data_IF_940541110841
#
_entry.id   IF_940541110841
#
_cell.length_a   1.000
_cell.length_b   1.000
_cell.length_c   1.000
_cell.angle_alpha   90.00
_cell.angle_beta   90.00
_cell.angle_gamma   90.00
#
_symmetry.space_group_name_H-M   'P 1'
#
loop_
_entity.id
_entity.type
_entity.pdbx_description
1 polymer ?
#
# COMPACT_ATOMS: atom_id res chain seq x y z
N UNK A 1 18.49 -16.29 -19.11
CA UNK A 1 16.83 -16.03 -18.87
C UNK A 1 16.98 -15.78 -17.08
N UNK A 2 16.82 -14.89 -16.37
CA UNK A 2 16.30 -14.65 -15.55
C UNK A 2 15.25 -16.02 -14.77
N UNK A 3 15.74 -16.86 -13.86
CA UNK A 3 14.20 -17.32 -13.84
C UNK A 3 14.00 -16.27 -12.27
N UNK A 4 12.59 -16.18 -12.02
CA UNK A 4 12.01 -15.65 -11.28
C UNK A 4 12.40 -16.59 -9.59
N UNK A 5 12.23 -15.70 -8.56
CA UNK A 5 13.09 -16.53 -7.74
C UNK A 5 11.21 -17.39 -7.45
N UNK A 6 11.80 -18.72 -6.81
CA UNK A 6 10.62 -20.11 -5.85
C UNK A 6 10.05 -19.29 -5.27
N UNK A 7 9.58 -18.16 -4.44
CA UNK A 7 8.94 -17.34 -3.33
C UNK A 7 8.40 -16.61 -4.30
N UNK A 8 8.52 -15.89 -5.55
CA UNK A 8 8.15 -15.46 -6.35
C UNK A 8 6.86 -15.96 -7.47
N UNK A 9 6.91 -16.88 -7.79
CA UNK A 9 6.20 -18.14 -8.48
C UNK A 9 5.41 -18.57 -7.24
N UNK A 10 5.57 -18.74 -6.42
CA UNK A 10 4.70 -18.63 -5.43
C UNK A 10 3.68 -18.17 -4.74
N UNK A 11 4.13 -16.68 -4.52
CA UNK A 11 3.02 -16.18 -4.71
C UNK A 11 2.31 -15.56 -5.83
N UNK A 12 2.91 -15.93 -7.49
CA UNK A 12 2.25 -15.49 -8.56
C UNK A 12 0.67 -16.91 -8.59
N UNK A 13 0.98 -17.63 -7.98
CA UNK A 13 0.17 -18.89 -8.00
C UNK A 13 -0.86 -18.70 -7.00
N UNK A 14 -0.53 -18.30 -5.85
CA UNK A 14 -1.56 -17.79 -4.93
C UNK A 14 -2.26 -16.16 -5.15
N UNK A 15 -2.02 -15.65 -6.01
CA UNK A 15 -2.38 -13.67 -6.38
C UNK A 15 -3.69 -14.13 -6.38
N UNK A 16 -4.68 -15.05 -7.27
CA UNK A 16 -6.45 -15.00 -7.81
C UNK A 16 -6.97 -15.48 -6.51
N UNK A 17 -6.14 -16.00 -5.61
CA UNK A 17 -7.14 -16.59 -4.21
C UNK A 17 -6.94 -15.29 -3.09
N UNK A 18 -5.59 -14.96 -3.24
CA UNK A 18 -5.73 -13.74 -2.80
C UNK A 18 -6.60 -12.50 -2.77
N UNK A 19 -6.72 -12.06 -4.26
CA UNK A 19 -7.64 -11.47 -4.91
C UNK A 19 -8.97 -11.58 -4.23
N UNK A 20 -9.45 -12.79 -4.91
CA UNK A 20 -10.84 -13.34 -4.17
C UNK A 20 -11.41 -13.00 -3.10
N UNK A 21 -10.18 -13.42 -2.23
CA UNK A 21 -10.57 -13.35 -0.73
C UNK A 21 -10.61 -12.21 -0.24
N UNK A 22 -9.72 -11.06 -0.80
CA UNK A 22 -10.17 -9.40 -0.25
C UNK A 22 -11.09 -9.02 -0.94
N UNK A 23 -11.93 -8.96 -2.19
CA UNK A 23 -12.67 -8.89 -2.87
C UNK A 23 -14.32 -9.34 -1.77
N UNK A 24 -13.77 -10.74 -1.49
CA UNK A 24 -15.46 -11.04 -0.64
C UNK A 24 -15.34 -10.33 0.38
N UNK A 25 -13.86 -9.75 1.08
CA UNK A 25 -14.06 -8.95 2.46
C UNK A 25 -13.77 -7.67 1.89
N UNK A 26 -13.81 -6.71 1.28
CA UNK A 26 -13.70 -5.54 0.65
C UNK A 26 -14.28 -4.98 1.62
N UNK A 27 -15.85 -5.04 1.97
CA UNK A 27 -16.92 -4.06 3.04
C UNK A 27 -15.68 -3.85 4.38
N UNK A 28 -14.58 -4.69 5.21
CA UNK A 28 -14.25 -4.43 6.44
C UNK A 28 -13.05 -3.77 6.17
N UNK A 29 -12.63 -4.32 4.65
CA UNK A 29 -11.13 -3.51 4.64
C UNK A 29 -10.68 -1.83 4.63
N UNK A 30 -12.13 -1.47 3.59
CA UNK A 30 -12.04 0.19 3.48
C UNK A 30 -13.93 0.30 3.42
N UNK A 31 -14.70 1.14 3.65
CA UNK A 31 -16.04 1.71 3.29
C UNK A 31 -15.71 2.06 2.13
N UNK A 32 -15.06 2.90 1.65
CA UNK A 32 -14.91 3.26 -0.04
C UNK A 32 -14.75 1.98 -1.04
N UNK A 33 -14.46 1.14 -0.77
CA UNK A 33 -13.85 -0.13 -1.25
C UNK A 33 -15.13 -1.20 -2.03
N UNK A 34 -16.14 -0.76 -0.39
CA UNK A 34 -17.02 -1.24 -0.32
C UNK A 34 -18.18 -0.91 -1.34
N UNK A 35 -17.72 0.71 -1.75
CA UNK A 35 -18.80 1.39 -2.53
C UNK A 35 -18.29 1.43 -4.05
N UNK A 36 -17.29 0.25 -4.34
CA UNK A 36 -16.81 0.36 -5.45
C UNK A 36 -17.47 -0.93 -6.20
N UNK A 37 -18.03 -0.40 -7.74
CA UNK A 37 -18.39 -2.06 -8.42
C UNK A 37 -17.00 -3.05 -7.86
N UNK A 38 -17.10 -4.13 -8.46
CA UNK A 38 -16.60 -5.58 -8.35
C UNK A 38 -15.27 -5.07 -9.31
N UNK A 39 -15.63 -4.63 -10.68
CA UNK A 39 -14.60 -4.41 -11.68
C UNK A 39 -13.32 -3.59 -11.53
N UNK A 40 -13.64 -2.40 -10.45
CA UNK A 40 -13.11 -1.20 -10.32
C UNK A 40 -12.09 -1.39 -8.85
N UNK A 41 -13.55 -2.16 -7.70
CA UNK A 41 -12.46 -2.73 -6.90
C UNK A 41 -11.28 -4.12 -6.88
N UNK A 42 -11.56 -4.85 -8.01
CA UNK A 42 -10.81 -5.49 -8.62
C UNK A 42 -9.50 -5.14 -8.67
N UNK A 43 -9.37 -3.81 -9.44
CA UNK A 43 -8.69 -3.08 -10.39
C UNK A 43 -7.67 -2.55 -9.75
N UNK A 44 -8.15 -1.95 -8.12
CA UNK A 44 -7.39 -1.36 -7.45
C UNK A 44 -6.82 -2.44 -6.34
N UNK A 45 -7.12 -2.92 -6.00
CA UNK A 45 -6.92 -4.71 -4.80
C UNK A 45 -5.43 -5.11 -5.84
N UNK A 46 -6.36 -5.28 -6.92
CA UNK A 46 -4.68 -6.20 -8.06
C UNK A 46 -3.41 -5.43 -8.38
N UNK A 47 -3.32 -3.97 -8.37
CA UNK A 47 -2.95 -3.33 -8.46
C UNK A 47 -1.53 -3.09 -7.64
N UNK A 48 -2.29 -2.70 -6.02
CA UNK A 48 -1.34 -3.59 -4.76
C UNK A 48 -0.92 -4.91 -4.61
N UNK A 49 -1.55 -5.53 -5.43
CA UNK A 49 -1.00 -7.66 -5.33
C UNK A 49 0.33 -7.27 -6.86
N UNK A 50 0.07 -6.50 -7.39
CA UNK A 50 0.87 -6.53 -8.47
C UNK A 50 2.24 -5.76 -7.95
N UNK A 51 2.05 -4.76 -7.44
CA UNK A 51 3.20 -4.05 -6.44
C UNK A 51 4.08 -5.19 -5.38
N UNK A 52 3.25 -5.93 -4.70
CA UNK A 52 3.24 -6.44 -3.96
C UNK A 52 4.68 -7.83 -4.68
N UNK A 53 3.88 -8.67 -5.65
CA UNK A 53 4.48 -9.27 -6.44
C UNK A 53 6.14 -8.70 -7.12
N UNK A 54 5.84 -7.52 -7.68
CA UNK A 54 6.85 -6.61 -8.17
C UNK A 54 8.31 -6.91 -6.85
N UNK A 55 7.66 -6.25 -5.86
CA UNK A 55 8.58 -5.76 -4.74
C UNK A 55 9.64 -7.53 -4.34
N UNK A 56 8.52 -8.43 -3.97
CA UNK A 56 8.90 -10.21 -3.69
C UNK A 56 9.95 -10.55 -4.85
N UNK A 57 9.62 -9.87 -6.06
CA UNK A 57 10.60 -10.59 -7.13
C UNK A 57 12.08 -9.77 -7.32
N UNK A 58 12.04 -8.49 -6.98
CA UNK A 58 13.08 -7.23 -6.77
C UNK A 58 13.46 -7.19 -6.21
N UNK A 59 13.00 -6.99 -4.63
CA UNK A 59 13.55 -5.83 -3.78
C UNK A 59 13.53 -4.81 -4.09
N UNK A 60 13.07 -4.33 -4.67
CA UNK A 60 13.42 -2.66 -5.16
C UNK A 60 12.38 -1.95 -4.37
N UNK A 61 13.36 -1.19 -2.92
CA UNK A 61 12.94 -0.12 -2.27
C UNK A 61 12.42 1.31 -3.03
N UNK A 62 13.13 1.32 -4.12
CA UNK A 62 13.49 2.79 -4.51
C UNK A 62 11.20 2.80 -5.39
N UNK A 63 11.68 1.44 -6.10
CA UNK A 63 10.12 1.31 -7.07
C UNK A 63 9.03 1.34 -5.96
N UNK A 64 9.37 0.67 -4.97
CA UNK A 64 7.76 0.28 -3.38
C UNK A 64 7.74 2.25 -3.72
N UNK A 65 8.80 2.38 -2.93
CA UNK A 65 8.63 4.10 -2.23
C UNK A 65 8.01 4.86 -3.68
N UNK A 66 7.97 4.45 -4.64
CA UNK A 66 7.39 5.57 -5.68
C UNK A 66 5.92 5.22 -6.08
N UNK A 67 5.88 4.04 -5.85
CA UNK A 67 4.78 3.04 -6.13
C UNK A 67 3.76 3.95 -4.97
N UNK A 68 3.87 3.44 -3.74
CA UNK A 68 3.16 4.25 -2.61
C UNK A 68 3.30 6.19 -2.51
N UNK A 69 4.12 6.67 -3.17
CA UNK A 69 3.58 7.73 -3.31
C UNK A 69 2.62 8.38 -3.81
N UNK A 70 2.61 7.50 -5.33
CA UNK A 70 1.63 7.84 -6.46
C UNK A 70 0.35 7.08 -5.96
N UNK A 71 0.29 6.01 -5.14
CA UNK A 71 -1.35 5.31 -4.71
C UNK A 71 -1.76 6.24 -3.75
N UNK A 72 -1.55 7.05 -2.81
CA UNK A 72 -1.57 7.69 -1.60
C UNK A 72 -2.10 9.48 -2.52
N UNK A 73 -1.13 9.46 -3.49
CA UNK A 73 -1.39 10.77 -4.08
C UNK A 73 -2.83 10.45 -4.94
N UNK A 74 -3.26 9.60 -5.83
CA UNK A 74 -4.62 9.18 -6.18
C UNK A 74 -5.81 9.05 -5.01
N UNK A 75 -5.22 8.39 -4.19
CA UNK A 75 -6.11 8.23 -3.03
C UNK A 75 -6.62 9.50 -2.55
N UNK A 76 -5.90 10.39 -2.02
CA UNK A 76 -6.11 11.99 -1.95
C UNK A 76 -7.31 12.54 -2.39
N UNK A 77 -6.88 12.04 -4.22
CA UNK A 77 -7.58 13.00 -5.29
C UNK A 77 -9.32 12.27 -4.73
N UNK A 78 -9.74 11.69 -4.61
CA UNK A 78 -10.12 10.48 -4.03
C UNK A 78 -11.28 10.49 -2.31
N UNK A 79 -10.17 12.12 -1.68
CA UNK A 79 -11.27 11.76 -0.47
C UNK A 79 -10.42 10.95 0.43
N UNK A 80 -9.84 10.07 0.20
CA UNK A 80 -9.38 9.44 1.23
C UNK A 80 -8.10 9.31 1.85
N UNK A 81 -7.75 9.98 3.00
CA UNK A 81 -6.95 10.21 4.03
C UNK A 81 -5.84 8.43 4.19
N UNK A 82 -4.68 9.20 4.18
CA UNK A 82 -3.49 9.03 4.13
C UNK A 82 -3.35 7.38 5.75
N UNK A 83 -4.09 8.02 6.27
CA UNK A 83 -4.29 6.79 7.19
C UNK A 83 -5.08 5.64 7.12
N UNK A 84 -6.33 6.16 5.92
CA UNK A 84 -7.08 4.86 5.50
C UNK A 84 -6.66 4.33 4.84
N UNK A 85 -6.04 4.89 4.29
CA UNK A 85 -5.21 3.99 2.66
C UNK A 85 -3.82 2.87 3.52
N UNK A 86 -3.29 3.26 4.71
CA UNK A 86 -2.02 2.70 5.39
C UNK A 86 -2.94 1.55 5.78
N UNK A 87 -4.31 1.47 6.47
CA UNK A 87 -4.53 0.64 7.16
C UNK A 87 -5.16 -0.31 5.88
N UNK A 88 -5.78 -0.44 5.22
CA UNK A 88 -5.92 -0.55 4.14
C UNK A 88 -4.89 -1.41 3.31
N UNK A 89 -3.91 -0.95 3.04
CA UNK A 89 -2.39 -1.61 2.70
C UNK A 89 -2.02 -2.70 3.60
N UNK A 90 -2.16 -2.42 4.85
CA UNK A 90 -1.54 -3.14 5.85
C UNK A 90 -2.51 -4.44 6.12
N UNK A 91 -3.85 -4.13 5.41
CA UNK A 91 -4.65 -5.50 6.01
C UNK A 91 -5.20 -6.20 4.62
N UNK A 92 -4.40 -5.38 3.04
CA UNK A 92 -4.10 -6.46 2.32
C UNK A 92 -2.51 -7.74 1.93
N UNK A 93 -1.77 -6.64 3.46
CA UNK A 93 -0.37 -7.19 3.61
C UNK A 93 -0.76 -8.82 4.07
N UNK A 94 -1.18 -8.68 4.96
CA UNK A 94 -1.94 -9.39 6.47
C UNK A 94 -2.50 -10.88 5.74
N UNK A 95 -3.49 -10.70 4.87
CA UNK A 95 -4.38 -11.20 4.17
C UNK A 95 -3.67 -11.99 3.34
N UNK A 96 -2.78 -11.34 2.71
CA UNK A 96 -1.47 -12.30 1.54
C UNK A 96 -0.63 -12.99 2.41
N UNK A 97 -0.07 -12.62 3.43
CA UNK A 97 0.31 -13.72 4.46
C UNK A 97 -0.15 -14.86 4.82
N UNK A 98 -1.23 -14.37 5.72
CA UNK A 98 -2.35 -16.09 5.99
C UNK A 98 -2.74 -16.50 5.39
N UNK A 99 -2.57 -16.15 3.77
CA UNK A 99 -3.15 -17.26 2.98
C UNK A 99 -1.84 -17.97 2.24
N UNK A 100 -0.84 -17.18 2.47
CA UNK A 100 0.56 -17.85 2.57
C UNK A 100 0.95 -19.06 3.51
N UNK A 101 0.42 -18.98 4.76
CA UNK A 101 0.70 -20.16 5.58
C UNK A 101 -0.18 -21.06 5.39
N UNK A 102 -1.54 -20.41 5.50
CA UNK A 102 -2.74 -21.91 4.98
C UNK A 102 -2.22 -22.57 3.44
N UNK A 103 -1.90 -22.10 2.87
CA UNK A 103 -1.91 -22.91 1.54
C UNK A 103 -0.43 -23.28 1.22
N UNK A 104 0.83 -22.92 1.39
CA UNK A 104 1.94 -23.78 1.24
C UNK A 104 2.59 -24.33 1.98
N UNK A 105 3.05 -25.56 1.57
CA UNK A 105 4.26 -26.13 2.27
C UNK A 105 5.02 -25.41 3.49
N UNK A 106 4.97 -25.68 4.46
CA UNK A 106 6.20 -24.91 6.05
C UNK A 106 7.03 -24.42 5.23
N UNK A 107 8.37 -24.65 4.54
CA UNK A 107 9.29 -23.76 4.08
C UNK A 107 8.75 -22.74 3.16
N UNK A 108 8.16 -22.71 2.00
CA UNK A 108 7.89 -21.81 1.19
C UNK A 108 6.75 -20.96 2.12
N UNK A 109 5.92 -21.53 2.59
CA UNK A 109 4.86 -20.50 3.48
C UNK A 109 5.55 -19.66 4.36
N UNK A 110 6.20 -20.33 5.02
CA UNK A 110 7.06 -19.53 5.92
C UNK A 110 8.47 -18.26 5.25
N UNK A 111 8.76 -18.82 4.22
CA UNK A 111 9.56 -17.74 3.34
C UNK A 111 8.68 -16.28 2.97
N UNK A 112 7.19 -16.44 2.01
CA UNK A 112 7.18 -15.91 1.46
C UNK A 112 5.79 -15.27 2.73
N UNK A 113 5.65 -15.80 3.55
CA UNK A 113 4.94 -15.03 4.99
C UNK A 113 5.70 -13.91 5.43
N UNK A 114 7.02 -14.51 6.00
CA UNK A 114 8.43 -13.42 6.38
C UNK A 114 8.61 -12.11 5.40
N UNK A 115 8.65 -12.35 3.60
CA UNK A 115 8.59 -11.53 3.16
C UNK A 115 7.85 -10.49 3.15
N UNK A 116 6.39 -10.94 3.06
CA UNK A 116 5.06 -9.96 2.91
C UNK A 116 4.90 -9.40 4.26
N UNK A 117 5.54 -10.11 5.54
CA UNK A 117 5.18 -9.35 6.75
C UNK A 117 6.41 -8.02 6.42
N UNK A 118 7.27 -8.17 6.23
CA UNK A 118 8.26 -7.29 6.18
C UNK A 118 7.79 -6.25 5.05
N UNK A 119 7.59 -6.63 4.03
CA UNK A 119 6.67 -5.65 2.92
C UNK A 119 5.86 -4.72 3.80
N UNK A 120 5.32 -5.34 4.40
CA UNK A 120 3.91 -4.76 5.03
C UNK A 120 4.50 -3.61 6.02
N UNK A 121 5.11 -4.01 6.83
CA UNK A 121 5.97 -3.16 8.02
C UNK A 121 6.93 -2.18 6.92
N UNK A 122 7.63 -2.41 5.94
CA UNK A 122 8.57 -1.35 5.68
C UNK A 122 7.52 -0.03 4.58
N UNK A 123 5.79 -0.39 3.97
CA UNK A 123 4.82 -0.01 3.69
C UNK A 123 4.29 0.92 4.99
N UNK A 124 4.32 0.63 6.16
CA UNK A 124 3.50 1.45 7.15
C UNK A 124 4.77 2.53 7.51
N UNK A 125 5.99 2.27 7.52
CA UNK A 125 7.35 2.81 7.85
C UNK A 125 7.19 3.96 6.49
N UNK A 126 7.08 3.86 5.31
CA UNK A 126 7.22 4.23 4.45
C UNK A 126 6.05 5.75 4.11
N UNK A 127 4.99 5.01 4.43
CA UNK A 127 3.95 5.77 4.56
C UNK A 127 3.78 6.89 5.94
N UNK A 128 4.22 6.59 6.81
CA UNK A 128 4.12 7.21 7.75
C UNK A 128 5.45 7.88 7.44
N UNK A 129 6.56 7.88 7.13
CA UNK A 129 7.55 9.06 6.42
C UNK A 129 6.72 10.14 5.65
N UNK A 130 6.40 9.49 4.76
CA UNK A 130 5.30 10.47 3.85
C UNK A 130 3.92 11.41 4.48
N UNK A 131 3.69 10.87 5.56
CA UNK A 131 2.60 11.60 6.18
C UNK A 131 3.29 12.89 6.96
N UNK A 132 4.54 12.21 7.50
CA UNK A 132 5.18 13.49 8.33
C UNK A 132 5.89 14.63 7.68
N UNK A 133 6.29 14.24 6.22
CA UNK A 133 6.86 15.29 5.11
C UNK A 133 6.02 16.25 4.77
N UNK A 134 4.64 15.73 4.59
CA UNK A 134 3.22 16.53 4.20
C UNK A 134 3.15 17.43 5.37
N UNK A 135 2.71 16.86 6.67
CA UNK A 135 2.61 17.67 7.68
C UNK A 135 3.89 18.99 7.73
N UNK A 136 4.72 18.48 7.56
CA UNK A 136 6.34 19.78 7.98
C UNK A 136 6.04 20.82 6.84
N UNK A 137 5.61 20.24 5.66
CA UNK A 137 5.46 20.88 4.40
C UNK A 137 4.32 22.67 5.09
N UNK A 138 3.11 21.58 5.23
CA UNK A 138 1.97 22.20 5.37
C UNK A 138 2.37 23.24 6.86
N UNK A 139 2.58 22.40 7.81
CA UNK A 139 3.19 23.88 8.56
C UNK A 139 3.93 24.78 8.45
N UNK A 140 5.17 24.88 7.65
CA UNK A 140 5.83 25.89 7.14
C UNK A 140 5.19 26.60 6.13
N UNK A 141 4.05 26.35 5.44
CA UNK A 141 3.42 26.97 4.65
C UNK A 141 2.41 28.37 6.05
N UNK A 142 2.04 27.37 6.30
CA UNK A 142 1.29 28.33 7.38
C UNK A 142 1.96 29.29 8.50
N UNK A 143 3.30 28.77 8.72
CA UNK A 143 4.22 29.99 9.05
C UNK A 143 4.79 30.75 8.19
N UNK A 144 4.47 30.87 6.89
CA UNK A 144 5.40 31.93 5.97
C UNK A 144 4.04 32.33 5.85
N UNK A 145 2.25 31.94 5.40
CA UNK A 145 1.28 32.71 5.55
C UNK A 145 0.91 33.60 6.95
N UNK A 146 1.47 33.40 8.43
CA UNK A 146 1.06 33.90 9.18
C UNK A 146 2.07 34.98 9.40
N UNK A 147 3.43 34.76 9.15
CA UNK A 147 4.29 36.01 8.54
C UNK A 147 4.34 37.08 8.10
N UNK A 148 3.57 36.59 6.81
CA UNK A 148 2.79 37.56 5.76
C UNK A 148 1.78 38.47 6.37
N UNK A 149 0.90 37.79 6.93
CA UNK A 149 -0.25 38.32 7.66
C UNK A 149 0.50 39.52 8.54
N UNK A 150 0.88 39.29 9.39
CA UNK A 150 1.97 40.12 10.43
C UNK A 150 2.29 41.14 9.84
N UNK A 151 3.04 41.22 8.37
CA UNK A 151 4.17 42.18 8.41
C UNK A 151 2.79 42.87 7.30
N UNK A 152 1.56 42.55 6.87
CA UNK A 152 0.84 43.31 6.23
C UNK A 152 0.59 43.59 4.53
N UNK A 153 1.63 41.60 4.41
CA UNK A 153 1.46 41.43 2.92
C UNK A 153 0.73 40.87 2.13
N UNK A 154 0.01 41.10 0.87
CA UNK A 154 -1.01 40.08 0.36
C UNK A 154 -0.48 38.72 0.29
N UNK A 155 -1.55 37.35 0.56
CA UNK A 155 -1.01 36.37 0.01
C UNK A 155 -0.63 36.24 -1.32
N UNK A 156 -0.30 35.17 -1.47
CA UNK A 156 1.12 34.82 -2.88
C UNK A 156 0.06 33.64 -3.37
#
# INVERSE_FOLDING_TARGET
MSTAPPVARAYDALRPKILQRLLDMRATLDPALARLDEFTARAQIGAVLDHLGNFIATGDLGLHRAFLHTFLAMRAAEAQGPAQVLAMLVAIGDTAAQISQEELPSSDGSELTLLLTRVTASTARAVNDLIAEDLERRLAQWAELSTKERQGLPPS
#
